data_IF_705294994668
#
_entry.id   IF_705294994668
#
_cell.length_a   1.000
_cell.length_b   1.000
_cell.length_c   1.000
_cell.angle_alpha   90.00
_cell.angle_beta   90.00
_cell.angle_gamma   90.00
#
_symmetry.space_group_name_H-M   'P 1'
#
loop_
_entity.id
_entity.type
_entity.pdbx_description
1 polymer ?
#
# COMPACT_ATOMS: atom_id res chain seq x y z
N UNK A 1 6.14 -13.52 11.88
CA UNK A 1 4.83 -13.11 12.53
C UNK A 1 3.66 -13.60 11.79
N UNK A 2 2.95 -13.99 12.04
CA UNK A 2 1.34 -14.06 10.92
C UNK A 2 0.79 -12.41 11.04
N UNK A 3 0.32 -12.56 9.90
CA UNK A 3 -0.28 -10.97 9.25
C UNK A 3 -1.91 -11.27 9.62
N UNK A 4 -2.60 -10.61 10.47
CA UNK A 4 -4.32 -10.57 10.44
C UNK A 4 -4.70 -9.96 9.01
N UNK A 5 -5.64 -10.53 8.41
CA UNK A 5 -5.77 -10.46 7.33
C UNK A 5 -6.93 -9.16 7.32
N UNK A 6 -6.53 -8.46 6.12
CA UNK A 6 -7.46 -6.92 6.47
C UNK A 6 -8.05 -6.18 5.40
N UNK A 7 -8.84 -5.44 5.39
CA UNK A 7 -9.45 -4.83 4.33
C UNK A 7 -8.27 -3.67 4.21
N UNK A 8 -8.09 -3.00 3.20
CA UNK A 8 -7.84 -2.03 2.95
C UNK A 8 -8.30 -1.14 1.38
N UNK A 9 -9.13 0.40 1.71
CA UNK A 9 -9.78 1.16 0.20
C UNK A 9 -8.18 1.59 -0.53
N UNK A 10 -7.85 1.09 -1.94
CA UNK A 10 -7.09 1.20 -2.69
C UNK A 10 -7.38 2.68 -3.18
N UNK A 11 -7.04 3.76 -2.94
CA UNK A 11 -7.02 5.03 -3.27
C UNK A 11 -5.80 5.39 -4.19
N UNK A 12 -6.37 6.55 -4.70
CA UNK A 12 -5.21 7.36 -5.56
C UNK A 12 -5.19 9.37 -5.38
N UNK A 13 -4.42 9.19 -5.10
CA UNK A 13 -3.96 11.05 -4.68
C UNK A 13 -3.76 11.60 -6.08
N UNK A 14 -4.51 12.72 -6.28
CA UNK A 14 -4.72 13.42 -7.54
C UNK A 14 -2.78 14.21 -7.59
N UNK A 15 -1.73 14.43 -7.56
CA UNK A 15 -1.19 15.61 -6.96
C UNK A 15 -1.49 16.79 -7.60
N UNK A 16 -1.88 17.27 -8.25
CA UNK A 16 -2.39 18.51 -8.32
C UNK A 16 -3.44 19.34 -7.97
N UNK A 17 -4.81 18.45 -7.57
CA UNK A 17 -5.82 18.83 -6.93
C UNK A 17 -5.57 18.48 -5.93
N UNK A 18 -5.29 17.33 -5.30
CA UNK A 18 -5.21 16.69 -3.36
C UNK A 18 -6.51 15.51 -3.49
N UNK A 19 -6.90 16.05 -4.82
CA UNK A 19 -8.29 14.94 -4.67
C UNK A 19 -8.18 13.53 -4.95
N UNK A 20 -9.02 12.52 -3.89
CA UNK A 20 -8.92 11.16 -3.47
C UNK A 20 -9.88 10.70 -4.33
N UNK A 21 -9.16 10.04 -5.47
CA UNK A 21 -9.69 9.00 -6.21
C UNK A 21 -10.13 7.53 -5.62
N UNK A 22 -11.09 7.13 -5.48
CA UNK A 22 -11.39 5.43 -5.29
C UNK A 22 -10.92 4.68 -6.57
N UNK A 23 -10.10 3.41 -6.14
CA UNK A 23 -9.63 2.89 -7.11
C UNK A 23 -10.66 1.51 -6.94
N UNK A 24 -10.51 0.90 -5.91
CA UNK A 24 -11.37 -0.15 -5.52
C UNK A 24 -11.08 -0.86 -4.05
N UNK A 25 -11.34 -1.67 -3.32
CA UNK A 25 -11.29 -2.46 -1.76
C UNK A 25 -10.13 -4.15 -2.35
N UNK A 26 -9.29 -4.16 -1.78
CA UNK A 26 -8.32 -4.88 -1.83
C UNK A 26 -7.91 -6.09 -0.18
N UNK A 27 -8.35 -6.75 -0.42
CA UNK A 27 -7.82 -7.61 0.96
C UNK A 27 -5.93 -7.73 0.98
N UNK A 28 -5.29 -7.70 2.42
CA UNK A 28 -4.10 -8.20 2.23
C UNK A 28 -4.44 -9.69 2.95
N UNK A 29 -3.99 -10.73 2.98
CA UNK A 29 -4.10 -12.19 3.88
C UNK A 29 -2.93 -11.89 4.92
N UNK A 30 -2.59 -13.36 5.09
CA UNK A 30 -1.87 -13.55 6.65
C UNK A 30 -0.44 -13.22 6.35
N UNK A 31 -0.41 -13.89 4.97
CA UNK A 31 1.07 -14.08 4.10
C UNK A 31 1.40 -12.62 3.67
N UNK A 32 0.65 -11.37 3.62
CA UNK A 32 0.63 -9.82 2.97
C UNK A 32 0.51 -10.32 1.54
N UNK A 33 -0.33 -11.33 0.71
CA UNK A 33 -0.63 -11.29 -0.69
C UNK A 33 -1.98 -10.42 -0.26
N UNK A 34 -2.03 -9.97 -1.48
CA UNK A 34 -2.89 -8.79 -2.11
C UNK A 34 -4.17 -10.20 -2.64
N UNK A 35 -5.69 -9.47 -2.29
CA UNK A 35 -6.32 -10.14 -2.86
C UNK A 35 -7.56 -8.75 -3.47
N UNK A 36 -7.50 -8.60 -4.98
CA UNK A 36 -8.51 -7.49 -5.16
C UNK A 36 -10.32 -8.30 -4.98
N UNK A 37 -10.85 -7.24 -4.09
CA UNK A 37 -12.54 -7.57 -3.86
C UNK A 37 -13.43 -6.72 -4.78
N UNK A 38 -12.85 -5.66 -4.92
CA UNK A 38 -13.86 -4.80 -5.89
C UNK A 38 -12.78 -3.49 -6.64
N UNK A 39 -13.47 -3.28 -7.20
CA UNK A 39 -13.11 -1.91 -8.14
C UNK A 39 -13.77 -1.13 -8.78
N UNK A 40 -13.40 0.02 -9.16
CA UNK A 40 -14.10 1.00 -9.85
C UNK A 40 -14.26 0.86 -10.97
N UNK A 41 -15.45 1.14 -12.12
CA UNK A 41 -15.74 1.06 -12.96
C UNK A 41 -14.04 1.12 -14.03
N UNK A 42 -13.60 -0.23 -15.19
CA UNK A 42 -12.41 0.24 -15.99
C UNK A 42 -10.91 -0.11 -14.99
N UNK A 43 -11.32 -0.67 -13.86
CA UNK A 43 -10.10 -0.18 -13.25
C UNK A 43 -9.37 -1.87 -12.57
N UNK A 44 -10.37 -2.89 -12.69
CA UNK A 44 -9.92 -3.84 -12.32
C UNK A 44 -8.96 -4.53 -12.72
N UNK A 45 -8.95 -4.21 -14.07
CA UNK A 45 -7.34 -5.19 -14.81
C UNK A 45 -6.30 -4.55 -14.12
N UNK A 46 -6.81 -3.31 -13.89
CA UNK A 46 -5.18 -2.29 -13.49
C UNK A 46 -5.07 -2.99 -12.01
N UNK A 47 -5.90 -2.92 -11.29
CA UNK A 47 -5.64 -3.35 -9.63
C UNK A 47 -5.58 -4.77 -9.79
N UNK A 48 -5.61 -6.25 -10.59
CA UNK A 48 -5.60 -7.26 -10.68
C UNK A 48 -3.50 -7.21 -11.38
N UNK A 49 -3.44 -6.51 -12.04
CA UNK A 49 -1.80 -6.28 -12.51
C UNK A 49 -1.28 -5.94 -11.72
N UNK A 50 -1.35 -4.96 -10.70
CA UNK A 50 -0.63 -4.80 -9.27
C UNK A 50 -0.63 -5.92 -8.54
N UNK A 51 -1.75 -6.59 -7.95
CA UNK A 51 -1.73 -8.08 -7.19
C UNK A 51 -1.05 -8.75 -7.73
N UNK A 52 -0.78 -9.02 -8.66
CA UNK A 52 0.28 -10.24 -9.46
C UNK A 52 1.23 -9.84 -9.52
N UNK A 53 1.70 -8.80 -9.90
CA UNK A 53 3.13 -7.98 -9.81
C UNK A 53 3.56 -8.45 -8.59
N UNK A 54 3.06 -7.78 -7.22
CA UNK A 54 3.21 -7.92 -6.15
C UNK A 54 3.45 -9.41 -5.69
N UNK A 55 2.55 -10.04 -5.66
CA UNK A 55 2.64 -11.33 -5.10
C UNK A 55 3.40 -12.16 -5.33
N UNK A 56 3.67 -12.31 -7.05
CA UNK A 56 4.91 -12.83 -7.90
C UNK A 56 6.34 -12.78 -7.03
N UNK A 57 6.37 -11.59 -6.04
CA UNK A 57 7.67 -11.21 -5.36
C UNK A 57 7.11 -11.59 -4.20
N UNK A 58 8.71 -12.36 -3.62
CA UNK A 58 8.84 -12.32 -2.00
C UNK A 58 9.06 -11.91 -1.33
N UNK A 59 10.09 -10.61 -1.50
CA UNK A 59 10.27 -9.87 -1.12
C UNK A 59 10.17 -8.44 -1.69
N UNK A 60 9.51 -7.26 -0.61
CA UNK A 60 9.93 -6.07 -1.36
C UNK A 60 11.23 -5.13 -1.16
N UNK A 61 11.46 -4.31 -2.22
CA UNK A 61 12.99 -3.61 -2.36
C UNK A 61 12.68 -2.10 -1.63
N UNK A 62 12.92 -1.37 -0.72
CA UNK A 62 12.83 -0.40 0.21
C UNK A 62 13.94 0.03 -0.13
N UNK A 63 14.21 1.58 -0.22
CA UNK A 63 15.62 2.66 -0.57
C UNK A 63 15.82 2.84 0.83
N UNK A 64 16.48 2.80 1.91
CA UNK A 64 17.30 3.32 2.41
C UNK A 64 18.43 4.00 2.91
N UNK A 65 18.79 5.02 3.87
CA UNK A 65 20.19 5.75 4.00
C UNK A 65 21.26 4.47 4.00
N UNK A 66 22.24 4.82 3.20
CA UNK A 66 23.40 3.65 3.19
C UNK A 66 24.27 4.57 4.62
N UNK A 67 25.90 3.59 4.33
CA UNK A 67 26.65 4.03 5.00
C UNK A 67 27.38 5.34 4.86
N UNK A 68 27.45 5.58 3.87
CA UNK A 68 28.21 6.93 2.97
C UNK A 68 27.79 7.24 3.29
N UNK A 69 28.07 8.93 3.52
CA UNK A 69 26.81 10.61 3.62
C UNK A 69 25.70 10.77 2.14
N UNK A 70 25.30 10.76 2.64
CA UNK A 70 23.79 10.76 0.97
C UNK A 70 24.17 9.59 -0.11
N UNK A 71 24.34 8.50 0.42
CA UNK A 71 24.12 7.21 0.14
C UNK A 71 22.89 6.39 0.15
N UNK A 72 22.19 6.18 -0.65
CA UNK A 72 20.97 5.33 -0.49
C UNK A 72 20.99 3.74 -0.59
N UNK A 73 20.65 2.65 -0.23
CA UNK A 73 20.88 1.49 -0.07
C UNK A 73 19.93 0.43 -0.62
N UNK A 74 19.94 -0.27 -1.19
CA UNK A 74 18.72 -1.14 -1.11
C UNK A 74 18.47 -2.29 0.06
N UNK A 75 17.14 -2.31 0.92
CA UNK A 75 16.59 -3.12 1.84
C UNK A 75 16.21 -3.95 1.09
N UNK A 76 16.23 -5.19 1.32
CA UNK A 76 14.85 -5.98 1.02
C UNK A 76 14.24 -6.54 2.13
N UNK A 77 13.32 -6.33 1.70
CA UNK A 77 12.21 -6.28 3.14
C UNK A 77 11.25 -8.18 2.74
N UNK A 78 11.10 -8.83 3.57
CA UNK A 78 10.60 -10.41 2.58
C UNK A 78 9.57 -10.25 3.75
N UNK A 79 7.86 -10.55 3.00
CA UNK A 79 7.19 -11.02 3.80
C UNK A 79 7.02 -11.46 4.38
N UNK A 80 7.65 -11.55 5.93
CA UNK A 80 6.94 -12.42 6.93
C UNK A 80 7.73 -11.20 8.07
N UNK A 81 8.56 -10.08 7.78
CA UNK A 81 8.98 -8.73 8.48
C UNK A 81 8.09 -8.33 9.03
N UNK A 82 8.00 -7.80 10.37
CA UNK A 82 7.14 -7.61 11.37
C UNK A 82 6.92 -6.11 10.43
N UNK A 83 7.51 -5.16 9.46
CA UNK A 83 7.69 -3.78 8.92
C UNK A 83 6.94 -4.21 7.38
N UNK A 84 6.93 -5.24 6.84
CA UNK A 84 6.81 -5.84 5.75
C UNK A 84 5.23 -4.84 4.96
N UNK A 85 4.47 -5.09 5.50
CA UNK A 85 2.82 -4.01 5.49
C UNK A 85 3.06 -2.41 5.06
N UNK A 86 3.93 -1.93 6.51
CA UNK A 86 4.37 -0.47 6.17
C UNK A 86 4.91 0.03 4.75
N UNK A 87 6.53 -1.12 4.42
CA UNK A 87 7.16 -1.36 3.01
C UNK A 87 6.53 -1.49 1.60
N UNK A 88 5.45 -2.01 2.13
CA UNK A 88 4.21 -2.50 1.10
C UNK A 88 3.61 -1.44 0.50
N UNK A 89 3.22 -0.71 1.88
CA UNK A 89 2.51 0.79 1.76
C UNK A 89 3.10 2.02 1.29
N UNK A 90 4.19 1.76 1.52
CA UNK A 90 4.79 2.73 0.54
C UNK A 90 5.34 2.45 -0.40
N UNK A 91 5.80 1.54 -0.86
CA UNK A 91 6.02 1.06 -2.10
C UNK A 91 4.70 0.95 -3.30
N UNK A 92 4.00 0.55 -3.22
CA UNK A 92 2.83 0.84 -3.56
C UNK A 92 2.33 2.06 -4.36
N UNK A 93 2.58 3.20 -3.21
CA UNK A 93 2.39 4.61 -3.16
C UNK A 93 3.42 5.59 -4.19
N UNK A 94 4.49 4.77 -3.86
CA UNK A 94 5.81 5.05 -4.63
C UNK A 94 5.78 4.73 -6.29
N UNK A 95 5.36 3.39 -6.37
CA UNK A 95 5.75 2.44 -7.47
C UNK A 95 4.34 2.93 -8.78
N UNK A 96 3.10 2.49 -7.76
CA UNK A 96 2.29 2.86 -8.86
C UNK A 96 0.44 3.82 -7.92
N UNK A 97 1.37 4.75 -7.30
CA UNK A 97 0.52 6.27 -6.85
C UNK A 97 -0.73 5.80 -6.25
N UNK A 98 -0.80 4.24 -5.50
CA UNK A 98 -1.45 4.67 -5.09
C UNK A 98 -1.80 3.86 -3.39
N UNK A 99 -2.44 4.35 -2.59
CA UNK A 99 -2.58 4.65 -1.46
C UNK A 99 -3.81 3.23 -0.53
N UNK A 100 -3.16 2.62 0.15
CA UNK A 100 -3.52 1.96 0.86
C UNK A 100 -4.25 1.97 2.26
N UNK A 101 -5.31 2.00 2.43
CA UNK A 101 -6.03 2.90 3.55
C UNK A 101 -6.67 1.88 4.29
N UNK A 102 -6.45 1.44 5.51
CA UNK A 102 -7.37 0.93 6.52
C UNK A 102 -8.97 1.21 6.94
N UNK A 103 -9.53 0.71 7.57
CA UNK A 103 -10.58 1.61 7.75
C UNK A 103 -10.48 2.05 9.92
N UNK A 104 -8.86 1.76 9.86
CA UNK A 104 -8.77 2.67 11.43
C UNK A 104 -8.44 4.22 10.41
N UNK A 105 -7.69 3.93 9.78
CA UNK A 105 -6.75 4.98 8.82
C UNK A 105 -7.62 6.20 8.71
N UNK A 106 -8.90 6.03 8.03
CA UNK A 106 -9.58 6.86 7.82
C UNK A 106 -10.78 7.32 9.02
N UNK A 107 -10.77 6.50 9.89
CA UNK A 107 -11.40 7.23 11.26
C UNK A 107 -10.56 8.30 11.75
N UNK A 108 -9.43 8.42 12.07
CA UNK A 108 -8.63 9.53 12.35
C UNK A 108 -8.40 10.67 11.63
N UNK A 109 -8.80 10.96 10.09
CA UNK A 109 -8.60 11.57 9.30
C UNK A 109 -10.14 12.38 9.51
N UNK A 110 -11.24 11.51 10.05
CA UNK A 110 -12.62 12.37 10.08
C UNK A 110 -12.52 12.93 11.72
N UNK A 111 -11.73 12.58 12.75
CA UNK A 111 -11.19 13.41 14.15
C UNK A 111 -10.69 14.40 14.03
N UNK A 112 -9.56 14.87 13.32
CA UNK A 112 -8.90 16.12 13.05
C UNK A 112 -9.74 16.93 12.22
N UNK A 113 -10.79 16.82 11.79
CA UNK A 113 -12.01 17.77 11.06
C UNK A 113 -12.71 18.05 12.28
N UNK A 114 -12.95 17.35 13.14
CA UNK A 114 -14.13 17.92 13.95
C UNK A 114 -13.99 18.49 15.49
N UNK A 115 -12.49 18.64 15.48
CA UNK A 115 -12.00 19.78 16.67
C UNK A 115 -11.25 21.20 15.73
N UNK A 116 -11.32 21.49 14.49
CA UNK A 116 -11.51 22.68 14.63
C UNK A 116 -12.39 23.86 14.31
#
# INVERSE_FOLDING_TARGET
MALIPRLYSAIRLDPDTEEVMPVGDVEIDADGRLRVLSSEPGLLGYLNDIADDLNARDEITQKVPGELRNALEARYVPRDAPDFLDVLKEYVSKYYGLELRSSADMQEEKADFIDL
#
